data_IF_141450164335
#
_entry.id   IF_141450164335
#
_cell.length_a   1.000
_cell.length_b   1.000
_cell.length_c   1.000
_cell.angle_alpha   90.00
_cell.angle_beta   90.00
_cell.angle_gamma   90.00
#
_symmetry.space_group_name_H-M   'P 1'
#
loop_
_entity.id
_entity.type
_entity.pdbx_description
1 polymer ?
#
# COMPACT_ATOMS: atom_id res chain seq x y z
N UNK A 1 4.38 8.97 -8.51
CA UNK A 1 3.06 9.35 -7.74
C UNK A 1 3.14 7.75 -7.35
N UNK A 2 2.46 7.70 -6.24
CA UNK A 2 1.96 6.41 -5.33
C UNK A 2 0.76 6.22 -5.62
N UNK A 3 -0.33 5.26 -6.27
CA UNK A 3 -1.56 5.29 -5.85
C UNK A 3 -2.24 4.23 -4.66
N UNK A 4 -2.99 4.68 -4.05
CA UNK A 4 -3.49 3.66 -3.09
C UNK A 4 -3.81 2.19 -4.06
N UNK A 5 -3.20 0.88 -3.51
CA UNK A 5 -3.27 -0.17 -3.91
C UNK A 5 -4.88 -0.77 -4.07
N UNK A 6 -5.78 -1.57 -5.22
CA UNK A 6 -6.82 -1.79 -4.78
C UNK A 6 -6.98 -2.88 -5.56
N UNK A 7 -8.17 -4.03 -5.26
CA UNK A 7 -8.11 -5.70 -5.70
C UNK A 7 -9.58 -6.15 -5.77
N UNK A 8 -9.42 -6.57 -6.62
CA UNK A 8 -10.84 -7.62 -7.16
C UNK A 8 -11.03 -8.41 -7.00
N UNK A 9 -11.95 -9.45 -6.37
CA UNK A 9 -12.41 -10.72 -6.34
C UNK A 9 -13.26 -10.58 -7.54
N UNK A 10 -12.47 -11.65 -8.81
CA UNK A 10 -13.38 -12.33 -9.87
C UNK A 10 -13.85 -13.41 -9.59
N UNK A 11 -15.26 -13.70 -9.75
CA UNK A 11 -16.33 -14.27 -10.13
C UNK A 11 -16.72 -14.94 -11.26
N UNK A 12 -17.24 -16.26 -11.37
CA UNK A 12 -17.51 -16.82 -12.24
C UNK A 12 -18.10 -17.91 -11.91
N UNK A 13 -19.90 -17.94 -12.35
CA UNK A 13 -20.51 -19.22 -11.87
C UNK A 13 -20.81 -19.30 -10.40
N UNK A 14 -20.40 -18.28 -9.64
CA UNK A 14 -20.14 -18.25 -7.96
C UNK A 14 -18.70 -18.77 -7.60
N UNK A 15 -18.25 -19.17 -8.62
CA UNK A 15 -16.30 -19.45 -8.06
C UNK A 15 -15.56 -18.27 -8.32
N UNK A 16 -15.00 -18.48 -7.37
CA UNK A 16 -13.57 -17.74 -7.29
C UNK A 16 -12.88 -18.02 -8.78
N UNK A 17 -12.54 -17.33 -9.39
CA UNK A 17 -11.84 -17.28 -10.50
C UNK A 17 -10.14 -17.17 -10.32
N UNK A 18 -9.77 -15.91 -9.97
CA UNK A 18 -9.09 -14.50 -9.58
C UNK A 18 -8.97 -13.76 -8.77
N UNK A 19 -7.89 -13.51 -8.00
CA UNK A 19 -8.11 -12.35 -7.45
C UNK A 19 -7.09 -11.32 -8.33
N UNK A 20 -7.79 -10.17 -8.46
CA UNK A 20 -6.70 -9.01 -9.03
C UNK A 20 -6.37 -8.29 -8.24
N UNK A 21 -5.01 -7.55 -8.57
CA UNK A 21 -4.15 -6.48 -7.65
C UNK A 21 -3.92 -5.08 -8.46
N UNK A 22 -4.50 -4.37 -7.95
CA UNK A 22 -3.66 -2.94 -9.31
C UNK A 22 -3.18 -2.34 -8.47
N UNK A 23 -2.01 -1.31 -8.58
CA UNK A 23 -1.24 -0.14 -8.06
C UNK A 23 -0.65 -0.94 -6.90
N UNK A 24 -0.32 -2.24 -6.60
CA UNK A 24 0.63 -2.50 -5.59
C UNK A 24 2.01 -2.25 -5.61
N UNK A 25 2.78 -1.45 -4.42
CA UNK A 25 3.78 -1.22 -4.06
C UNK A 25 5.18 -2.67 -4.97
N UNK A 26 5.41 -2.37 -6.04
CA UNK A 26 6.27 -3.33 -6.70
C UNK A 26 7.72 -3.60 -5.93
N UNK A 27 7.76 -2.39 -4.23
CA UNK A 27 8.98 -3.41 -3.69
C UNK A 27 8.28 -4.16 -2.46
N UNK A 28 7.19 -4.64 -2.04
CA UNK A 28 6.81 -5.36 -1.31
C UNK A 28 5.82 -6.79 -2.04
N UNK A 29 6.56 -7.57 -1.24
CA UNK A 29 5.82 -9.03 -1.91
C UNK A 29 4.29 -9.23 -2.20
N UNK A 30 3.57 -9.35 -2.94
CA UNK A 30 1.98 -9.92 -3.51
C UNK A 30 1.64 -10.22 -1.94
N UNK A 31 0.48 -9.55 -1.18
CA UNK A 31 -0.46 -10.41 -0.17
C UNK A 31 -0.87 -11.99 -0.64
N UNK A 32 -0.47 -12.64 -0.12
CA UNK A 32 -1.35 -14.04 0.06
C UNK A 32 -3.14 -13.82 0.46
N UNK A 33 -3.76 -14.19 -0.07
CA UNK A 33 -5.15 -14.54 -0.33
C UNK A 33 -5.88 -15.23 0.25
N UNK A 34 -6.59 -15.74 1.47
CA UNK A 34 -7.28 -16.99 1.71
C UNK A 34 -8.44 -17.20 1.78
N UNK A 35 -9.30 -17.46 0.88
CA UNK A 35 -10.99 -17.67 0.92
C UNK A 35 -10.97 -18.69 1.89
N UNK A 36 -12.41 -18.51 2.64
CA UNK A 36 -12.89 -19.53 3.82
C UNK A 36 -14.50 -19.59 3.24
N UNK A 37 -14.87 -20.59 3.05
CA UNK A 37 -16.36 -20.83 2.83
C UNK A 37 -17.05 -21.59 4.39
N UNK A 38 -17.67 -21.00 5.05
CA UNK A 38 -18.39 -21.94 6.50
C UNK A 38 -19.70 -22.86 5.64
N UNK A 39 -20.05 -22.94 4.35
CA UNK A 39 -20.88 -23.88 3.93
C UNK A 39 -19.92 -24.83 4.12
N UNK A 40 -19.89 -26.33 4.25
CA UNK A 40 -19.22 -27.38 4.63
C UNK A 40 -19.84 -28.29 3.86
N UNK A 41 -21.28 -28.01 3.65
CA UNK A 41 -22.56 -29.26 2.98
C UNK A 41 -22.00 -29.70 1.88
N UNK A 42 -22.02 -31.13 1.90
CA UNK A 42 -21.65 -32.13 0.81
C UNK A 42 -20.40 -31.91 1.03
N UNK A 43 -19.25 -31.26 1.14
CA UNK A 43 -17.68 -31.34 1.24
C UNK A 43 -17.53 -32.64 1.89
N UNK A 44 -16.09 -33.29 1.65
CA UNK A 44 -15.49 -34.70 2.10
C UNK A 44 -14.62 -33.88 3.60
N UNK A 45 -14.82 -35.11 4.39
CA UNK A 45 -14.36 -34.60 5.73
C UNK A 45 -12.84 -33.97 5.37
N UNK A 46 -11.90 -34.53 4.38
CA UNK A 46 -10.38 -34.33 4.86
C UNK A 46 -10.36 -33.09 3.23
N UNK A 47 -11.59 -32.15 2.69
CA UNK A 47 -11.15 -31.17 2.81
C UNK A 47 -12.13 -30.25 3.67
N UNK A 48 -12.34 -30.34 4.63
CA UNK A 48 -12.59 -29.80 5.82
C UNK A 48 -11.84 -29.06 6.92
N UNK A 49 -11.33 -28.12 6.69
CA UNK A 49 -10.39 -27.32 7.99
C UNK A 49 -10.95 -26.94 8.96
N UNK A 50 -10.32 -27.15 10.12
CA UNK A 50 -10.44 -27.27 11.31
C UNK A 50 -10.12 -26.41 12.44
N UNK A 51 -10.58 -25.35 12.90
CA UNK A 51 -10.24 -24.66 13.36
C UNK A 51 -10.84 -24.40 15.14
N UNK A 52 -9.92 -24.13 15.99
CA UNK A 52 -10.10 -23.57 17.45
C UNK A 52 -10.44 -22.50 17.46
N UNK A 53 -11.24 -21.81 17.67
CA UNK A 53 -11.29 -20.22 17.59
C UNK A 53 -12.18 -19.53 18.75
N UNK A 54 -10.93 -19.47 19.41
CA UNK A 54 -11.51 -19.28 21.48
C UNK A 54 -11.56 -20.81 22.11
N UNK A 55 -13.14 -20.57 22.00
CA UNK A 55 -13.63 -21.94 22.86
C UNK A 55 -14.48 -22.47 21.85
N UNK A 56 -14.48 -22.56 20.91
CA UNK A 56 -15.17 -22.52 19.79
C UNK A 56 -14.54 -23.71 18.83
N UNK A 57 -14.91 -25.01 18.43
CA UNK A 57 -14.66 -25.52 16.90
C UNK A 57 -15.23 -24.68 15.65
N UNK A 58 -14.69 -24.49 14.74
CA UNK A 58 -15.18 -23.61 13.19
C UNK A 58 -14.84 -24.59 12.28
N UNK A 59 -15.20 -24.82 11.36
CA UNK A 59 -15.25 -26.22 10.19
C UNK A 59 -15.61 -25.13 8.97
N UNK A 60 -14.20 -25.46 8.15
CA UNK A 60 -15.05 -24.40 6.86
C UNK A 60 -13.73 -25.28 5.52
N UNK A 61 -14.01 -24.99 4.35
CA UNK A 61 -13.45 -25.19 3.52
C UNK A 61 -12.43 -23.83 3.16
N UNK A 62 -11.07 -23.99 3.15
CA UNK A 62 -9.89 -22.73 2.73
C UNK A 62 -9.41 -23.20 1.77
N UNK A 63 -9.36 -21.75 0.70
CA UNK A 63 -8.62 -22.43 -0.29
C UNK A 63 -6.99 -21.15 -0.07
N UNK A 64 -5.68 -20.84 -0.28
CA UNK A 64 -4.97 -19.72 -0.46
C UNK A 64 -4.85 -19.51 -1.63
N UNK A 65 -5.22 -18.27 -2.19
CA UNK A 65 -4.54 -18.07 -3.61
C UNK A 65 -3.71 -16.57 -3.36
N UNK A 66 -2.81 -16.67 -4.76
CA UNK A 66 -1.71 -15.96 -5.06
C UNK A 66 -2.25 -15.04 -6.20
N UNK A 67 -2.68 -13.66 -5.66
CA UNK A 67 -3.38 -12.71 -6.38
C UNK A 67 -2.16 -12.02 -7.97
N UNK A 68 -3.24 -12.09 -8.73
CA UNK A 68 -2.15 -11.57 -10.19
C UNK A 68 -2.29 -9.92 -10.31
N UNK A 69 -0.95 -9.27 -10.71
CA UNK A 69 -1.15 -7.83 -10.88
C UNK A 69 -1.70 -7.71 -12.02
N UNK A 70 -3.02 -6.58 -12.36
CA UNK A 70 -3.29 -6.42 -13.51
C UNK A 70 -2.86 -6.00 -14.89
N UNK A 71 -1.88 -5.26 -14.77
CA UNK A 71 -1.02 -5.25 -15.74
C UNK A 71 -0.33 -6.50 -16.55
N UNK A 72 -0.49 -7.26 -15.72
CA UNK A 72 -0.31 -8.98 -16.50
C UNK A 72 -1.98 -9.31 -17.67
N UNK A 73 -3.03 -8.55 -16.94
CA UNK A 73 -4.17 -9.45 -17.35
C UNK A 73 -5.00 -8.19 -18.35
N UNK A 74 -4.34 -8.58 -19.85
CA UNK A 74 -5.01 -7.68 -20.89
C UNK A 74 -6.49 -7.68 -21.14
N UNK A 75 -7.32 -8.43 -20.93
CA UNK A 75 -8.97 -8.71 -20.88
C UNK A 75 -9.63 -8.44 -19.58
N UNK A 76 -8.70 -8.47 -18.46
CA UNK A 76 -9.65 -8.19 -17.61
C UNK A 76 -9.93 -6.76 -16.99
N UNK A 77 -11.72 -6.75 -16.22
CA UNK A 77 -11.75 -5.22 -15.47
C UNK A 77 -10.95 -4.60 -14.71
N UNK A 78 -10.42 -3.32 -15.06
CA UNK A 78 -9.44 -2.79 -13.90
C UNK A 78 -10.05 -2.76 -12.33
N UNK A 79 -9.56 -2.98 -11.35
CA UNK A 79 -10.24 -3.21 -10.48
C UNK A 79 -10.59 -1.24 -10.03
N UNK A 80 -9.56 -0.24 -10.07
CA UNK A 80 -9.95 0.75 -9.99
C UNK A 80 -11.18 1.64 -10.75
N UNK A 81 -10.96 0.81 -12.34
CA UNK A 81 -12.55 0.98 -13.20
C UNK A 81 -13.67 1.05 -12.38
N UNK A 82 -14.11 -0.34 -11.72
CA UNK A 82 -14.50 -1.09 -11.06
C UNK A 82 -14.89 0.03 -10.00
N UNK A 83 -14.30 0.30 -8.91
CA UNK A 83 -14.47 1.23 -7.89
C UNK A 83 -15.21 2.73 -8.31
N UNK A 84 -14.46 3.06 -9.20
CA UNK A 84 -15.15 4.56 -9.69
C UNK A 84 -16.24 4.36 -10.55
N UNK A 85 -15.99 3.22 -11.02
CA UNK A 85 -17.92 3.42 -11.34
C UNK A 85 -19.25 2.39 -10.43
N UNK A 86 -19.02 2.38 -9.35
CA UNK A 86 -19.31 2.39 -8.11
C UNK A 86 -19.49 3.74 -7.04
N UNK A 87 -18.74 4.85 -7.46
CA UNK A 87 -18.46 6.05 -6.96
C UNK A 87 -17.92 5.77 -5.66
N UNK A 88 -17.04 4.77 -5.69
CA UNK A 88 -16.32 4.76 -4.35
C UNK A 88 -15.00 5.36 -4.48
N UNK A 89 -14.40 6.01 -3.42
CA UNK A 89 -13.20 6.85 -3.25
C UNK A 89 -12.59 6.39 -3.73
N UNK A 90 -12.08 6.65 -4.75
CA UNK A 90 -10.26 5.85 -5.27
C UNK A 90 -9.29 7.59 -4.53
N UNK A 91 -9.03 7.09 -3.60
CA UNK A 91 -7.68 8.28 -3.10
C UNK A 91 -6.70 8.05 -3.99
N UNK A 92 -6.46 9.01 -4.95
CA UNK A 92 -5.37 9.66 -6.12
C UNK A 92 -4.18 10.05 -5.13
N UNK A 93 -3.20 9.55 -5.55
CA UNK A 93 -2.19 10.37 -5.75
C UNK A 93 -1.10 10.99 -3.98
N UNK A 94 -0.32 9.81 -3.80
CA UNK A 94 0.22 10.57 -2.40
C UNK A 94 1.79 10.72 -3.56
N UNK A 95 2.99 11.40 -3.23
CA UNK A 95 4.52 11.69 -3.42
C UNK A 95 4.74 10.39 -3.22
N UNK A 96 5.15 9.54 -4.18
CA UNK A 96 5.64 7.86 -3.78
C UNK A 96 7.15 8.24 -2.82
N UNK A 97 7.20 7.33 -1.35
CA UNK A 97 8.22 7.77 -0.58
C UNK A 97 9.17 7.93 -1.25
N UNK A 98 9.46 7.24 -2.30
CA UNK A 98 11.09 7.59 -2.80
C UNK A 98 11.24 9.17 -3.37
N UNK A 99 10.29 9.90 -4.00
CA UNK A 99 10.65 10.63 -4.38
C UNK A 99 10.37 11.54 -3.20
N UNK A 100 9.79 11.56 -2.25
CA UNK A 100 9.81 12.48 -0.95
C UNK A 100 10.91 12.44 -0.45
N UNK A 101 11.92 10.90 -0.76
CA UNK A 101 12.81 10.93 -0.32
C UNK A 101 14.36 11.91 -0.48
N UNK A 102 14.17 11.34 -1.98
CA UNK A 102 14.36 12.17 -2.97
C UNK A 102 14.65 13.65 -2.85
N UNK A 103 13.22 14.05 -2.48
CA UNK A 103 13.27 15.89 -2.19
C UNK A 103 14.11 16.32 -1.40
N UNK A 104 13.72 15.68 -0.28
CA UNK A 104 14.59 16.04 1.03
C UNK A 104 15.83 16.37 0.83
N UNK A 105 16.80 15.14 0.20
CA UNK A 105 18.19 14.90 0.17
C UNK A 105 18.40 15.88 -0.65
N UNK A 106 17.76 16.24 -1.58
CA UNK A 106 18.25 17.68 -2.63
C UNK A 106 18.25 18.55 -1.74
N UNK A 107 17.35 19.38 -1.22
CA UNK A 107 16.64 19.88 -0.42
C UNK A 107 18.13 20.45 0.77
N UNK A 108 18.85 19.77 1.24
CA UNK A 108 19.89 19.54 2.08
C UNK A 108 21.21 19.69 1.25
N UNK A 109 21.17 19.16 0.44
CA UNK A 109 22.53 19.22 -0.78
C UNK A 109 22.76 20.77 -1.17
N UNK A 110 21.79 21.33 -1.79
CA UNK A 110 21.28 22.85 -2.89
C UNK A 110 21.82 23.66 -1.22
N UNK A 111 20.69 23.44 -0.09
CA UNK A 111 21.47 24.47 1.11
C UNK A 111 22.98 24.29 1.23
N UNK A 112 23.35 23.21 1.46
CA UNK A 112 24.99 23.29 1.76
C UNK A 112 25.91 23.91 0.29
N UNK A 113 25.08 23.41 -0.60
CA UNK A 113 25.89 24.36 -1.88
C UNK A 113 25.38 26.06 -1.52
N UNK A 114 24.53 26.05 -1.10
CA UNK A 114 24.63 27.76 -1.10
C UNK A 114 25.80 28.47 0.20
N UNK A 115 25.57 27.31 1.43
CA UNK A 115 26.46 28.01 2.38
C UNK A 115 27.83 27.77 1.78
N UNK A 116 28.11 26.93 0.80
CA UNK A 116 29.63 27.14 0.19
C UNK A 116 29.49 28.25 -0.74
N UNK A 117 28.47 28.60 -1.53
CA UNK A 117 28.88 29.78 -2.60
C UNK A 117 28.92 30.78 -1.99
N UNK A 118 28.96 31.08 -1.05
CA UNK A 118 28.53 32.03 -0.03
C UNK A 118 29.81 32.18 0.95
N UNK A 119 31.00 31.56 0.73
CA UNK A 119 32.03 31.30 1.56
C UNK A 119 31.92 31.96 3.00
N UNK A 120 30.69 31.62 3.32
CA UNK A 120 30.27 31.63 4.60
C UNK A 120 30.15 30.32 5.67
N UNK A 121 30.56 30.41 7.22
CA UNK A 121 30.29 29.43 7.84
C UNK A 121 28.78 29.32 8.36
N UNK A 122 28.35 28.12 8.48
CA UNK A 122 26.64 27.92 8.77
C UNK A 122 26.71 28.42 10.25
N UNK A 123 25.13 29.42 9.84
CA UNK A 123 24.62 30.36 11.32
C UNK A 123 23.48 29.39 11.58
N UNK A 124 23.07 29.64 12.87
CA UNK A 124 21.70 28.99 13.51
C UNK A 124 20.76 28.86 12.51
N UNK A 125 20.18 29.71 11.76
CA UNK A 125 19.22 29.83 10.78
C UNK A 125 19.38 28.99 9.39
N UNK A 126 20.30 28.54 9.17
CA UNK A 126 21.09 27.41 7.98
C UNK A 126 20.61 26.34 8.76
N UNK A 127 20.82 25.73 10.04
CA UNK A 127 20.32 24.93 10.88
C UNK A 127 18.92 24.64 11.18
N UNK A 128 18.64 25.58 11.64
CA UNK A 128 16.73 26.00 11.22
C UNK A 128 16.31 25.25 10.48
N UNK A 129 16.93 25.84 8.78
CA UNK A 129 16.27 25.26 7.94
C UNK A 129 16.63 23.98 7.27
N UNK A 130 17.70 23.85 7.70
CA UNK A 130 17.83 21.70 7.59
C UNK A 130 17.14 21.25 8.19
N UNK A 131 16.69 21.77 9.82
CA UNK A 131 16.04 20.73 10.30
C UNK A 131 14.47 20.76 10.14
N UNK A 132 14.04 21.83 9.64
CA UNK A 132 12.52 22.37 9.29
C UNK A 132 12.85 21.20 7.81
N UNK A 133 13.39 21.46 6.73
CA UNK A 133 13.13 20.88 5.74
C UNK A 133 13.10 19.25 5.94
N UNK A 134 14.44 18.70 7.02
CA UNK A 134 14.54 17.30 7.17
C UNK A 134 12.60 16.84 7.36
N UNK A 135 12.57 17.45 8.77
CA UNK A 135 11.09 17.20 9.48
C UNK A 135 10.41 16.99 9.12
N UNK A 136 9.79 18.39 8.00
CA UNK A 136 8.53 18.11 7.44
C UNK A 136 8.32 17.04 6.37
N UNK A 137 9.79 17.00 5.52
CA UNK A 137 10.21 16.01 4.57
C UNK A 137 10.41 14.54 5.06
N UNK A 138 10.27 14.44 6.12
CA UNK A 138 10.26 12.97 6.79
C UNK A 138 8.74 12.80 7.87
N UNK A 139 8.37 13.74 7.88
CA UNK A 139 6.75 13.56 8.14
C UNK A 139 5.91 13.17 7.12
N UNK A 140 6.10 13.64 6.07
CA UNK A 140 5.12 13.48 4.61
C UNK A 140 5.95 11.79 3.76
N UNK A 141 6.79 11.65 4.44
CA UNK A 141 7.78 10.09 4.36
C UNK A 141 6.95 9.56 5.13
N UNK A 142 6.67 9.75 6.13
CA UNK A 142 6.23 8.47 7.48
C UNK A 142 4.92 8.10 6.75
N UNK A 143 4.05 9.71 6.49
CA UNK A 143 2.86 9.67 6.18
C UNK A 143 2.22 9.07 5.14
N UNK A 144 3.35 8.85 3.49
CA UNK A 144 3.36 7.99 2.67
C UNK A 144 3.59 6.72 2.64
N UNK A 145 4.19 6.50 3.63
CA UNK A 145 4.17 4.93 3.92
C UNK A 145 3.15 4.51 5.05
N UNK A 146 2.38 5.32 5.74
CA UNK A 146 1.11 4.61 6.10
C UNK A 146 1.08 5.23 7.79
N UNK A 147 1.78 6.03 8.49
CA UNK A 147 1.81 6.49 9.52
C UNK A 147 0.75 7.37 9.77
N UNK A 148 0.12 7.41 10.77
CA UNK A 148 -0.68 7.69 11.36
C UNK A 148 -0.83 8.54 12.22
N UNK A 149 0.25 8.79 12.49
CA UNK A 149 0.62 9.75 14.04
C UNK A 149 0.48 11.08 13.88
N UNK A 150 0.07 12.01 14.50
CA UNK A 150 -0.38 13.58 14.67
C UNK A 150 1.28 13.91 15.06
N UNK A 151 1.52 14.43 14.10
CA UNK A 151 3.27 15.16 14.31
C UNK A 151 3.07 16.69 14.57
N UNK A 152 2.03 17.49 14.67
CA UNK A 152 1.39 18.77 15.05
C UNK A 152 1.74 19.34 13.52
N UNK A 153 1.08 20.92 14.06
CA UNK A 153 1.46 21.70 13.13
C UNK A 153 2.37 22.64 13.75
#
# INVERSE_FOLDING_TARGET
MYQNPSFAIVLEGGLIQAIVVQDWPDHLPLPPFVVVDYDTEGAADDEIVRFDIGNTKAEALCRSDTPTVFESLPDALSPRVVLAALDEPVQDEMPAPLAIAHRVRQSILDLDADIDAAERSPTGDDYNDIYLQANCGLIELLQSLGDQSDFGE
#
